data_IF_961544802995
#
_entry.id   IF_961544802995
#
_cell.length_a   1.000
_cell.length_b   1.000
_cell.length_c   1.000
_cell.angle_alpha   90.00
_cell.angle_beta   90.00
_cell.angle_gamma   90.00
#
_symmetry.space_group_name_H-M   'P 1'
#
loop_
_entity.id
_entity.type
_entity.pdbx_description
1 polymer ?
#
# COMPACT_ATOMS: atom_id res chain seq x y z
N UNK A 1 31.53 -13.79 -23.28
CA UNK A 1 30.28 -13.55 -24.22
C UNK A 1 29.05 -14.74 -23.89
N UNK A 2 28.06 -13.84 -23.17
CA UNK A 2 27.68 -14.18 -21.72
C UNK A 2 25.80 -14.25 -22.53
N UNK A 3 25.21 -14.37 -23.48
CA UNK A 3 23.90 -14.51 -23.94
C UNK A 3 23.67 -14.62 -25.54
N UNK A 4 23.79 -15.81 -25.96
CA UNK A 4 23.72 -15.66 -27.46
C UNK A 4 22.70 -14.39 -28.49
N UNK A 5 23.11 -14.03 -29.22
CA UNK A 5 22.41 -12.17 -29.42
C UNK A 5 20.82 -12.81 -29.72
N UNK A 6 20.69 -14.05 -30.02
CA UNK A 6 19.16 -13.98 -30.94
C UNK A 6 18.29 -14.96 -29.93
N UNK A 7 18.48 -15.33 -28.50
CA UNK A 7 17.51 -15.89 -27.76
C UNK A 7 16.37 -15.32 -27.18
N UNK A 8 15.22 -15.51 -26.82
CA UNK A 8 14.20 -14.64 -26.25
C UNK A 8 14.37 -14.67 -24.76
N UNK A 9 14.17 -13.52 -24.26
CA UNK A 9 14.79 -13.38 -22.80
C UNK A 9 13.27 -13.96 -22.66
N UNK A 10 14.25 -15.13 -21.31
CA UNK A 10 13.28 -16.05 -20.67
C UNK A 10 11.94 -15.28 -19.64
N UNK A 11 11.12 -15.73 -19.99
CA UNK A 11 9.95 -15.23 -19.07
C UNK A 11 9.63 -15.48 -17.69
N UNK A 12 10.56 -16.11 -17.01
CA UNK A 12 10.82 -15.98 -15.17
C UNK A 12 12.29 -15.69 -15.05
N UNK A 13 12.33 -15.05 -13.76
CA UNK A 13 13.48 -14.74 -13.17
C UNK A 13 14.74 -15.74 -12.90
N UNK A 14 13.77 -17.37 -12.85
CA UNK A 14 14.44 -18.33 -12.38
C UNK A 14 15.01 -19.13 -13.22
N UNK A 15 14.54 -18.98 -14.76
CA UNK A 15 14.88 -19.20 -16.34
C UNK A 15 16.40 -18.14 -16.30
N UNK A 16 16.24 -16.92 -16.18
CA UNK A 16 17.94 -16.20 -16.69
C UNK A 16 18.60 -16.55 -14.78
N UNK A 17 18.37 -16.65 -14.40
CA UNK A 17 19.07 -16.65 -13.34
C UNK A 17 20.06 -18.65 -13.54
N UNK A 18 18.81 -19.28 -13.96
CA UNK A 18 19.77 -20.77 -14.00
C UNK A 18 20.74 -20.81 -15.14
N UNK A 19 20.36 -19.98 -16.40
CA UNK A 19 21.70 -19.51 -17.13
C UNK A 19 22.69 -18.66 -16.45
N UNK A 20 22.80 -17.87 -15.78
CA UNK A 20 23.68 -17.77 -15.33
C UNK A 20 24.49 -18.30 -14.25
N UNK A 21 23.89 -19.30 -13.06
CA UNK A 21 24.37 -19.91 -12.76
C UNK A 21 24.69 -21.41 -13.29
N UNK A 22 25.09 -21.34 -14.27
CA UNK A 22 25.79 -22.46 -15.30
C UNK A 22 27.13 -22.03 -15.68
N UNK A 23 26.94 -20.09 -15.52
CA UNK A 23 28.55 -19.64 -15.22
C UNK A 23 29.34 -19.38 -13.97
N UNK A 24 28.55 -19.81 -12.93
CA UNK A 24 28.65 -19.14 -11.66
C UNK A 24 29.18 -20.81 -11.45
N UNK A 25 28.96 -21.73 -11.33
CA UNK A 25 29.38 -23.27 -11.65
C UNK A 25 30.88 -23.17 -11.80
N UNK A 26 31.68 -22.55 -12.61
CA UNK A 26 32.83 -22.18 -12.34
C UNK A 26 33.88 -21.86 -11.21
N UNK A 27 32.84 -21.32 -10.62
CA UNK A 27 33.40 -20.03 -9.13
C UNK A 27 32.72 -20.66 -7.63
N UNK A 28 31.88 -22.11 -7.75
CA UNK A 28 31.77 -22.81 -6.63
C UNK A 28 30.45 -22.73 -6.27
N UNK A 29 29.63 -21.74 -6.37
CA UNK A 29 28.22 -21.37 -6.05
C UNK A 29 27.54 -22.71 -6.20
N UNK A 30 26.73 -23.03 -4.28
CA UNK A 30 26.45 -24.64 -4.47
C UNK A 30 24.36 -24.11 -5.40
N UNK A 31 24.34 -25.51 -6.28
CA UNK A 31 23.45 -25.39 -7.01
C UNK A 31 22.03 -25.18 -5.70
N UNK A 32 22.26 -26.13 -4.82
CA UNK A 32 21.50 -26.14 -3.64
C UNK A 32 21.02 -24.83 -2.84
N UNK A 33 22.49 -24.17 -2.78
CA UNK A 33 22.30 -22.97 -2.22
C UNK A 33 21.32 -21.53 -2.99
N UNK A 34 21.44 -21.73 -4.71
CA UNK A 34 20.75 -21.08 -5.49
C UNK A 34 18.94 -21.55 -5.36
N UNK A 35 19.14 -22.26 -5.18
CA UNK A 35 17.07 -22.96 -5.51
C UNK A 35 16.71 -22.96 -3.90
N UNK A 36 17.31 -22.80 -3.28
CA UNK A 36 17.35 -22.09 -1.87
C UNK A 36 16.39 -21.05 -1.36
N UNK A 37 17.45 -20.01 -1.88
CA UNK A 37 17.60 -18.65 -2.37
C UNK A 37 16.33 -18.10 -3.17
N UNK A 38 15.99 -18.56 -4.14
CA UNK A 38 14.75 -18.53 -5.17
C UNK A 38 13.60 -19.31 -4.84
N UNK A 39 13.44 -20.43 -4.17
CA UNK A 39 12.57 -20.71 -3.63
C UNK A 39 11.79 -20.19 -2.30
N UNK A 40 13.10 -19.36 -1.19
CA UNK A 40 12.61 -18.59 -0.65
C UNK A 40 11.91 -16.97 -0.37
N UNK A 41 12.24 -17.24 -2.25
CA UNK A 41 11.62 -15.59 -2.37
C UNK A 41 10.04 -15.59 -2.36
N UNK A 42 9.24 -14.68 -2.40
CA UNK A 42 7.36 -14.22 -2.55
C UNK A 42 7.31 -14.38 -3.98
N UNK A 43 6.48 -14.65 -4.16
CA UNK A 43 5.65 -14.24 -5.97
C UNK A 43 6.24 -12.93 -6.66
N UNK A 44 5.88 -11.90 -5.88
CA UNK A 44 5.52 -10.20 -5.93
C UNK A 44 7.27 -10.24 -5.79
N UNK A 45 7.83 -11.01 -5.43
CA UNK A 45 9.97 -10.08 -5.19
C UNK A 45 10.48 -10.86 -6.28
N UNK A 46 10.25 -11.88 -6.86
CA UNK A 46 10.60 -12.76 -8.09
C UNK A 46 9.96 -12.18 -9.10
N UNK A 47 8.60 -11.46 -9.28
CA UNK A 47 8.11 -10.87 -10.32
C UNK A 47 9.15 -9.12 -10.85
N UNK A 48 9.27 -8.68 -9.85
CA UNK A 48 9.84 -7.26 -9.66
C UNK A 48 11.88 -7.23 -9.75
N UNK A 49 12.01 -8.49 -9.23
CA UNK A 49 13.51 -8.75 -9.54
C UNK A 49 13.55 -9.09 -11.01
N UNK A 50 12.68 -10.12 -11.81
CA UNK A 50 12.90 -10.01 -13.05
C UNK A 50 12.88 -9.06 -13.90
N UNK A 51 11.72 -7.98 -13.85
CA UNK A 51 11.28 -6.76 -14.36
C UNK A 51 12.56 -6.14 -14.45
N UNK A 52 13.48 -5.48 -13.25
CA UNK A 52 14.55 -4.68 -12.85
C UNK A 52 15.36 -5.36 -13.12
N UNK A 53 16.51 -6.88 -13.79
CA UNK A 53 17.23 -7.51 -14.41
C UNK A 53 16.89 -7.58 -15.99
N UNK A 54 15.63 -7.69 -16.46
CA UNK A 54 15.44 -7.42 -17.61
C UNK A 54 15.82 -6.36 -17.87
N UNK A 55 15.44 -5.22 -17.41
CA UNK A 55 16.02 -3.23 -17.78
C UNK A 55 17.62 -3.43 -17.79
N UNK A 56 18.26 -4.00 -16.63
CA UNK A 56 19.48 -3.90 -16.42
C UNK A 56 19.95 -4.53 -17.75
N UNK A 57 19.93 -5.72 -17.99
CA UNK A 57 20.41 -6.47 -19.24
C UNK A 57 20.21 -5.83 -20.26
N UNK A 58 18.75 -5.29 -20.84
CA UNK A 58 18.64 -4.67 -21.62
C UNK A 58 19.66 -3.51 -22.57
N UNK A 59 19.64 -2.56 -20.83
CA UNK A 59 20.55 -1.16 -20.87
C UNK A 59 22.33 -1.54 -21.33
N UNK A 60 22.86 -3.24 -20.51
CA UNK A 60 24.28 -3.42 -20.32
C UNK A 60 24.36 -4.15 -21.78
N UNK A 61 23.45 -4.52 -22.68
CA UNK A 61 23.26 -4.76 -23.92
C UNK A 61 23.72 -3.69 -24.84
N UNK A 62 22.92 -2.52 -24.84
CA UNK A 62 23.25 -1.30 -25.48
C UNK A 62 24.31 -0.41 -25.36
N UNK A 63 25.18 -1.26 -24.73
CA UNK A 63 26.40 0.12 -24.68
C UNK A 63 27.31 -0.25 -25.72
N UNK A 64 28.49 0.25 -25.38
CA UNK A 64 29.59 0.20 -26.26
C UNK A 64 30.74 0.87 -26.13
N UNK A 65 31.73 -0.10 -25.38
CA UNK A 65 31.23 -1.64 -25.63
C UNK A 65 30.16 -1.88 -24.75
N UNK A 66 30.01 -3.22 -25.13
CA UNK A 66 29.20 -4.03 -24.22
C UNK A 66 29.54 -3.98 -23.22
N UNK A 67 28.78 -3.58 -21.90
CA UNK A 67 28.69 -4.17 -20.27
C UNK A 67 28.77 -5.43 -20.25
N UNK A 68 29.57 -5.43 -18.88
CA UNK A 68 28.72 -6.42 -18.33
C UNK A 68 27.98 -6.67 -16.76
N UNK A 69 26.74 -7.62 -16.79
CA UNK A 69 25.85 -7.26 -15.92
C UNK A 69 26.23 -7.87 -14.97
N UNK A 70 26.63 -9.08 -15.15
CA UNK A 70 27.17 -10.02 -13.48
C UNK A 70 28.43 -10.48 -13.90
N UNK A 71 29.35 -10.27 -13.42
CA UNK A 71 29.08 -9.25 -12.00
C UNK A 71 29.49 -7.83 -13.04
N UNK A 72 28.34 -6.76 -12.34
CA UNK A 72 28.69 -5.91 -12.64
C UNK A 72 29.83 -5.28 -12.16
N UNK A 73 30.49 -4.23 -12.50
CA UNK A 73 31.72 -3.17 -11.91
C UNK A 73 30.88 -1.76 -11.63
N UNK A 74 31.47 -1.22 -10.35
CA UNK A 74 30.78 -0.23 -10.06
C UNK A 74 30.73 0.74 -10.99
N UNK A 75 31.58 1.27 -11.74
CA UNK A 75 31.34 1.96 -13.03
C UNK A 75 29.76 2.05 -13.92
N UNK A 76 29.71 0.98 -13.79
CA UNK A 76 28.14 0.20 -15.16
C UNK A 76 27.38 0.39 -14.16
N UNK A 77 27.25 0.28 -12.70
CA UNK A 77 25.72 0.87 -12.12
C UNK A 77 25.92 2.55 -11.72
N UNK A 78 26.91 2.92 -11.74
CA UNK A 78 27.04 4.22 -11.80
C UNK A 78 26.91 4.99 -12.92
N UNK A 79 26.30 4.52 -13.85
CA UNK A 79 26.39 4.95 -15.95
C UNK A 79 24.86 3.96 -15.61
N UNK A 80 24.15 3.22 -15.42
CA UNK A 80 22.88 2.85 -15.09
C UNK A 80 21.89 3.68 -14.33
N UNK A 81 22.51 4.30 -13.16
CA UNK A 81 21.71 5.17 -12.33
C UNK A 81 21.43 6.39 -12.79
N UNK A 82 22.43 6.81 -13.54
CA UNK A 82 23.02 7.91 -14.17
C UNK A 82 21.60 8.11 -15.37
N UNK A 83 21.62 6.80 -16.05
CA UNK A 83 20.71 6.75 -17.06
C UNK A 83 19.16 6.61 -16.64
N UNK A 84 18.74 5.74 -15.35
CA UNK A 84 17.62 5.73 -14.83
C UNK A 84 16.85 6.86 -14.82
N UNK A 85 18.21 8.27 -13.89
CA UNK A 85 17.90 9.36 -13.48
C UNK A 85 17.35 10.31 -14.71
N UNK A 86 18.20 10.22 -15.47
CA UNK A 86 17.60 10.87 -16.77
C UNK A 86 16.60 10.90 -17.14
N UNK A 87 15.98 9.63 -17.63
CA UNK A 87 15.23 9.49 -18.43
C UNK A 87 15.08 9.47 -20.00
N UNK A 88 14.34 9.24 -20.92
CA UNK A 88 14.21 9.73 -22.13
C UNK A 88 12.63 9.71 -23.06
N UNK A 89 12.39 10.17 -24.34
CA UNK A 89 11.27 10.58 -24.90
C UNK A 89 10.47 9.52 -24.62
N UNK A 90 10.88 8.12 -24.27
CA UNK A 90 9.71 6.73 -24.32
C UNK A 90 9.84 6.55 -23.08
N UNK A 91 10.36 6.93 -21.35
CA UNK A 91 10.89 6.57 -20.44
C UNK A 91 11.15 7.93 -19.61
N UNK A 92 9.88 8.04 -18.62
CA UNK A 92 10.45 9.14 -17.39
C UNK A 92 11.45 8.77 -16.73
N UNK A 93 11.86 10.33 -16.14
CA UNK A 93 13.15 9.80 -15.05
C UNK A 93 12.32 8.72 -13.88
N UNK A 94 13.07 7.65 -13.27
CA UNK A 94 12.80 7.16 -12.34
C UNK A 94 13.55 8.00 -11.46
N UNK A 95 12.38 7.70 -10.30
CA UNK A 95 12.33 8.14 -8.62
C UNK A 95 13.57 7.74 -8.16
N UNK A 96 13.76 8.37 -7.28
CA UNK A 96 14.90 8.10 -6.40
C UNK A 96 14.80 6.50 -5.63
N UNK A 97 13.29 6.19 -5.00
CA UNK A 97 12.81 4.99 -4.68
C UNK A 97 13.31 3.71 -5.68
N UNK A 98 12.74 4.30 -6.76
CA UNK A 98 13.01 3.24 -7.94
C UNK A 98 14.09 3.15 -8.12
N UNK A 99 15.40 3.62 -8.36
CA UNK A 99 16.82 3.85 -8.50
C UNK A 99 17.56 2.65 -7.15
N UNK A 100 16.91 3.35 -6.01
CA UNK A 100 17.22 2.15 -4.72
C UNK A 100 17.03 0.58 -5.11
N UNK A 101 15.33 0.43 -5.54
CA UNK A 101 15.11 -1.18 -5.37
C UNK A 101 16.08 -1.59 -6.36
N UNK A 102 16.09 -1.37 -7.92
CA UNK A 102 16.99 -1.66 -8.75
C UNK A 102 17.97 -2.00 -8.51
N UNK A 103 18.65 -0.74 -7.66
CA UNK A 103 20.44 -1.52 -7.40
C UNK A 103 20.23 -2.73 -6.09
N UNK A 104 19.17 -2.61 -5.25
CA UNK A 104 18.95 -3.64 -4.28
C UNK A 104 18.27 -5.01 -5.20
N UNK A 105 17.58 -5.14 -6.11
CA UNK A 105 17.53 -6.45 -6.92
C UNK A 105 18.57 -6.48 -7.69
N UNK A 106 19.85 -5.55 -8.19
CA UNK A 106 20.90 -6.06 -8.61
C UNK A 106 21.95 -6.91 -7.51
N UNK A 107 22.07 -6.53 -6.36
CA UNK A 107 22.91 -6.90 -5.17
C UNK A 107 22.47 -8.42 -5.21
N UNK A 108 21.02 -8.59 -4.96
CA UNK A 108 20.23 -9.39 -4.88
C UNK A 108 20.46 -10.83 -5.60
N UNK A 109 20.81 -10.92 -6.47
CA UNK A 109 20.96 -11.53 -7.91
C UNK A 109 22.64 -11.25 -7.79
N UNK A 110 23.60 -11.03 -7.24
CA UNK A 110 24.92 -11.01 -7.39
C UNK A 110 24.93 -12.32 -6.11
N UNK A 111 23.98 -11.78 -5.22
CA UNK A 111 24.19 -12.68 -3.64
C UNK A 111 23.96 -13.95 -3.81
N UNK A 112 22.89 -14.61 -5.12
CA UNK A 112 22.18 -15.52 -5.25
C UNK A 112 23.16 -16.40 -5.93
N UNK A 113 24.00 -15.60 -7.06
CA UNK A 113 25.21 -16.23 -7.81
C UNK A 113 26.27 -16.55 -7.26
N UNK A 114 26.38 -16.13 -5.63
CA UNK A 114 27.74 -16.12 -4.99
C UNK A 114 28.81 -15.63 -4.64
N UNK A 115 28.25 -14.41 -5.44
CA UNK A 115 28.67 -13.07 -5.20
C UNK A 115 28.72 -11.98 -3.59
N UNK A 116 29.99 -11.77 -3.24
CA UNK A 116 29.80 -10.67 -2.00
C UNK A 116 30.19 -11.89 -0.57
N UNK A 117 30.42 -13.41 -1.05
CA UNK A 117 31.32 -14.01 0.58
C UNK A 117 32.53 -13.57 0.66
N UNK A 118 33.14 -13.94 -0.28
CA UNK A 118 34.65 -12.78 -0.27
C UNK A 118 34.99 -11.83 -0.50
N UNK A 119 34.25 -10.80 -1.08
CA UNK A 119 34.69 -9.78 -1.63
C UNK A 119 33.17 -8.84 -1.76
N UNK A 120 33.32 -7.61 -1.36
CA UNK A 120 32.10 -6.47 -1.28
C UNK A 120 31.60 -6.30 -2.34
N UNK A 121 29.88 -6.59 -2.68
CA UNK A 121 29.36 -6.29 -3.68
C UNK A 121 29.79 -5.06 -4.51
N UNK A 122 29.57 -4.86 -5.68
CA UNK A 122 30.10 -3.84 -6.77
C UNK A 122 28.80 -2.80 -6.13
N UNK A 123 27.65 -3.22 -5.75
CA UNK A 123 26.64 -2.25 -5.28
C UNK A 123 26.70 -1.88 -4.06
N UNK A 124 27.50 -2.01 -3.30
CA UNK A 124 28.12 -1.75 -1.95
C UNK A 124 29.48 -0.40 -2.34
N UNK A 125 30.08 -0.35 -3.50
CA UNK A 125 31.26 0.71 -4.10
C UNK A 125 30.76 1.73 -3.67
N UNK A 126 31.29 2.60 -2.70
CA UNK A 126 31.30 4.36 -2.26
C UNK A 126 30.66 4.87 -3.03
N UNK A 127 30.92 4.84 -4.60
CA UNK A 127 30.82 5.58 -5.86
C UNK A 127 29.33 5.59 -6.18
N UNK A 128 28.67 4.26 -6.04
CA UNK A 128 27.50 3.71 -6.35
C UNK A 128 26.86 4.32 -4.88
N UNK A 129 27.17 4.32 -3.93
CA UNK A 129 26.42 4.74 -2.77
C UNK A 129 26.28 6.64 -2.98
N UNK A 130 27.27 7.21 -3.02
CA UNK A 130 27.54 8.73 -3.61
C UNK A 130 26.59 9.33 -4.44
N UNK A 131 26.29 8.52 -5.78
CA UNK A 131 26.15 8.54 -6.24
C UNK A 131 24.52 8.46 -6.50
N UNK A 132 23.74 7.76 -5.88
CA UNK A 132 22.53 7.30 -5.45
C UNK A 132 22.12 8.30 -4.19
N UNK A 133 23.02 8.86 -3.57
CA UNK A 133 22.92 9.90 -2.18
C UNK A 133 22.51 12.08 -3.52
N UNK A 134 23.32 11.88 -4.27
CA UNK A 134 23.30 12.63 -5.00
C UNK A 134 22.60 12.67 -5.89
N UNK A 135 21.56 11.63 -6.72
CA UNK A 135 20.53 11.88 -6.93
C UNK A 135 19.53 12.24 -6.22
N UNK A 136 19.18 11.87 -5.39
CA UNK A 136 18.27 11.96 -3.85
C UNK A 136 18.41 13.40 -3.93
N UNK A 137 19.47 13.97 -3.41
CA UNK A 137 19.67 15.36 -2.71
C UNK A 137 19.34 16.34 -4.10
N UNK A 138 19.53 15.88 -5.66
CA UNK A 138 18.98 16.79 -6.44
C UNK A 138 17.71 16.96 -6.57
N UNK A 139 17.27 15.52 -6.46
CA UNK A 139 15.42 15.33 -7.10
C UNK A 139 14.60 15.84 -6.11
N UNK A 140 15.05 15.90 -4.71
CA UNK A 140 14.53 16.13 -3.74
C UNK A 140 12.73 16.12 -3.27
N UNK A 141 12.85 14.84 -4.36
CA UNK A 141 10.92 14.50 -4.54
C UNK A 141 11.16 13.22 -2.70
N UNK A 142 10.24 14.05 -2.33
CA UNK A 142 9.50 13.28 -1.28
C UNK A 142 8.73 12.10 -1.95
N UNK A 143 8.84 10.59 -1.35
CA UNK A 143 7.72 9.79 -1.89
C UNK A 143 6.34 10.35 -1.66
N UNK A 144 5.73 10.29 -2.84
CA UNK A 144 4.43 10.77 -2.69
C UNK A 144 3.53 9.15 -1.90
N UNK A 145 3.18 9.49 -0.33
CA UNK A 145 1.82 8.57 -0.16
C UNK A 145 0.83 8.49 -0.65
N UNK A 146 -0.05 7.65 -0.11
CA UNK A 146 -1.61 7.62 -0.75
C UNK A 146 -2.15 8.85 0.08
N UNK A 147 -3.44 9.55 -0.63
CA UNK A 147 -3.89 10.25 0.05
C UNK A 147 -4.66 9.77 1.28
N UNK A 148 -4.61 10.22 2.19
CA UNK A 148 -6.15 9.46 3.41
C UNK A 148 -7.20 9.35 3.33
N UNK A 149 -7.85 8.27 3.59
CA UNK A 149 -9.21 8.25 3.20
C UNK A 149 -9.58 8.22 5.10
N UNK A 150 -10.44 8.93 5.28
CA UNK A 150 -10.71 9.16 7.08
C UNK A 150 -11.81 8.66 7.05
N UNK A 151 -12.17 8.32 8.59
CA UNK A 151 -13.88 8.24 8.50
C UNK A 151 -15.04 9.08 7.95
N UNK A 152 -14.63 10.20 8.35
CA UNK A 152 -15.72 11.84 8.05
C UNK A 152 -16.10 11.60 8.93
N UNK A 153 -15.70 11.64 10.63
CA UNK A 153 -16.08 12.45 11.84
C UNK A 153 -15.20 13.08 12.80
N UNK A 154 -15.30 13.92 13.52
CA UNK A 154 -14.24 14.42 14.37
C UNK A 154 -14.22 13.22 15.22
N UNK A 155 -12.54 13.54 15.39
CA UNK A 155 -12.08 12.11 16.64
C UNK A 155 -12.24 12.75 18.12
N UNK A 156 -12.67 13.90 18.03
CA UNK A 156 -12.43 14.85 19.19
C UNK A 156 -12.91 15.70 19.73
N UNK A 157 -13.90 16.18 20.65
CA UNK A 157 -14.21 17.17 20.69
C UNK A 157 -13.52 18.50 20.20
N UNK A 158 -14.45 19.48 19.35
CA UNK A 158 -13.86 20.77 18.63
C UNK A 158 -13.02 20.43 17.85
N UNK A 159 -12.91 19.54 17.37
CA UNK A 159 -12.08 19.31 16.26
C UNK A 159 -13.11 19.16 14.66
N UNK A 160 -12.90 19.70 13.63
CA UNK A 160 -13.23 20.10 12.51
C UNK A 160 -13.07 18.35 11.94
N UNK A 161 -14.72 17.67 11.54
CA UNK A 161 -14.50 16.48 11.00
C UNK A 161 -13.38 16.81 9.18
N UNK A 162 -13.11 15.42 9.32
CA UNK A 162 -12.14 15.88 7.86
C UNK A 162 -12.75 15.82 6.44
N UNK A 163 -12.39 16.92 6.17
CA UNK A 163 -13.13 17.33 4.60
C UNK A 163 -12.48 16.33 3.52
N UNK A 164 -13.12 16.74 1.85
CA UNK A 164 -12.99 15.78 0.83
C UNK A 164 -13.75 14.53 1.14
N UNK A 165 -12.83 13.56 0.14
CA UNK A 165 -13.56 12.11 -0.15
C UNK A 165 -13.28 11.19 1.38
N UNK A 166 -14.07 10.61 2.23
CA UNK A 166 -14.20 9.93 3.82
C UNK A 166 -14.85 8.81 3.15
N UNK A 167 -14.46 7.95 4.42
CA UNK A 167 -14.83 6.59 4.27
C UNK A 167 -16.54 6.47 4.00
N UNK A 168 -17.04 7.71 4.79
CA UNK A 168 -18.55 7.58 5.66
C UNK A 168 -19.03 8.13 3.87
N UNK A 169 -18.63 8.90 2.98
CA UNK A 169 -19.59 9.56 1.94
C UNK A 169 -19.52 8.43 0.99
N UNK A 170 -18.12 7.77 1.05
CA UNK A 170 -18.45 6.64 -0.09
C UNK A 170 -18.89 5.22 0.17
N UNK A 171 -19.61 4.87 1.92
CA UNK A 171 -20.77 4.42 2.05
C UNK A 171 -21.97 4.69 2.01
N UNK A 172 -22.22 6.10 1.94
CA UNK A 172 -23.43 6.55 1.37
C UNK A 172 -23.82 6.77 0.47
N UNK A 173 -22.79 6.51 -0.87
CA UNK A 173 -22.80 6.38 -2.21
C UNK A 173 -22.87 5.27 -2.68
N UNK A 174 -23.10 3.74 -1.94
CA UNK A 174 -23.49 2.14 -1.90
C UNK A 174 -24.21 1.97 -1.98
N UNK A 175 -25.22 1.91 -2.79
CA UNK A 175 -26.76 1.56 -2.82
C UNK A 175 -27.34 -0.19 -2.53
N UNK A 176 -28.55 -0.42 -2.57
CA UNK A 176 -28.42 -1.69 -1.75
C UNK A 176 -28.65 -2.72 -2.63
N UNK A 177 -28.49 -2.70 -3.63
CA UNK A 177 -27.97 -3.54 -5.14
C UNK A 177 -26.60 -4.35 -4.50
N UNK A 178 -26.70 -5.66 -5.29
CA UNK A 178 -25.59 -6.64 -4.70
C UNK A 178 -23.94 -6.01 -5.15
N UNK A 179 -23.90 -5.02 -6.06
CA UNK A 179 -22.76 -4.17 -6.33
C UNK A 179 -22.69 -3.65 -5.24
N UNK A 180 -23.55 -2.41 -4.82
CA UNK A 180 -23.43 -1.70 -3.52
C UNK A 180 -23.72 -2.16 -2.52
N UNK A 181 -23.92 -3.55 -2.08
CA UNK A 181 -23.65 -4.45 -0.71
C UNK A 181 -22.55 -4.92 -1.09
N UNK A 182 -21.54 -5.22 -1.92
CA UNK A 182 -20.01 -6.13 -2.23
C UNK A 182 -19.54 -4.84 -1.78
N UNK A 183 -19.94 -3.20 -2.41
CA UNK A 183 -18.70 -2.34 -2.27
C UNK A 183 -18.74 -1.65 -0.62
N UNK A 184 -20.09 -1.42 -0.06
CA UNK A 184 -20.37 -1.59 1.33
C UNK A 184 -18.98 -2.08 2.30
N UNK A 185 -19.58 -3.46 2.16
CA UNK A 185 -18.88 -4.51 2.98
C UNK A 185 -17.18 -4.51 2.62
N UNK A 186 -16.70 -4.26 1.57
CA UNK A 186 -15.16 -3.88 1.07
C UNK A 186 -14.83 -2.59 1.78
N UNK A 187 -15.52 -1.75 1.69
CA UNK A 187 -14.97 -0.49 2.46
C UNK A 187 -14.68 -0.03 3.97
N UNK A 188 -15.94 -1.03 4.39
CA UNK A 188 -16.06 -1.29 5.57
C UNK A 188 -14.70 -1.67 6.32
N UNK A 189 -14.45 -3.40 5.46
CA UNK A 189 -13.96 -4.13 6.14
C UNK A 189 -12.17 -3.40 5.63
N UNK A 190 -12.12 -2.94 4.49
CA UNK A 190 -10.67 -2.80 4.32
C UNK A 190 -9.92 -1.13 5.32
N UNK A 191 -11.03 -0.27 5.84
CA UNK A 191 -11.02 0.52 6.88
C UNK A 191 -10.59 0.43 7.94
N UNK A 192 -11.51 -0.80 8.77
CA UNK A 192 -11.69 -1.41 9.84
C UNK A 192 -10.01 -2.50 10.75
N UNK A 193 -10.04 -3.04 9.21
CA UNK A 193 -9.22 -3.93 9.90
C UNK A 193 -7.73 -3.52 8.98
N UNK A 194 -7.89 -1.89 8.96
CA UNK A 194 -6.62 -1.34 8.14
C UNK A 194 -6.17 -2.39 7.07
N UNK A 195 -6.40 -2.85 6.20
CA UNK A 195 -5.80 -3.89 5.30
C UNK A 195 -5.27 -3.65 4.46
N UNK A 196 -3.80 -4.27 3.94
CA UNK A 196 -3.18 -4.17 2.81
C UNK A 196 -4.12 -4.97 1.61
N UNK A 197 -3.98 -4.02 0.56
CA UNK A 197 -4.84 -4.79 -0.21
C UNK A 197 -5.05 -5.81 -1.43
N UNK A 198 -3.34 -6.72 -0.44
CA UNK A 198 -2.98 -8.39 -0.76
C UNK A 198 -4.04 -9.06 0.45
N UNK A 199 -3.87 -8.32 1.71
CA UNK A 199 -5.16 -9.08 2.52
C UNK A 199 -6.61 -8.93 2.25
N UNK A 200 -6.98 -7.32 2.06
CA UNK A 200 -8.03 -7.77 1.48
C UNK A 200 -9.07 -8.61 0.84
N UNK A 201 -7.94 -8.80 -0.48
CA UNK A 201 -8.32 -9.96 -1.48
C UNK A 201 -8.13 -11.40 -1.45
N UNK A 202 -7.58 -11.63 -0.28
CA UNK A 202 -7.05 -13.26 -0.22
C UNK A 202 -8.12 -13.35 1.32
N UNK A 203 -8.63 -12.25 1.90
CA UNK A 203 -10.08 -12.96 2.94
C UNK A 203 -10.87 -13.68 2.79
N UNK A 204 -10.79 -14.42 3.37
CA UNK A 204 -12.02 -15.71 3.01
C UNK A 204 -13.30 -15.98 4.02
N UNK A 205 -14.34 -16.37 3.60
CA UNK A 205 -15.51 -16.79 4.60
C UNK A 205 -14.97 -17.18 5.98
N UNK A 206 -14.15 -17.86 5.81
CA UNK A 206 -13.75 -18.48 6.73
C UNK A 206 -13.01 -17.93 7.86
N UNK A 207 -12.23 -17.09 7.53
CA UNK A 207 -11.04 -16.14 8.48
C UNK A 207 -12.50 -15.35 9.19
N UNK A 208 -13.38 -15.09 8.82
CA UNK A 208 -14.45 -14.47 9.79
C UNK A 208 -14.99 -15.19 10.53
N UNK A 209 -14.68 -13.78 12.05
CA UNK A 209 -15.68 -14.60 13.60
C UNK A 209 -16.50 -13.59 13.57
N UNK A 210 -17.83 -13.93 14.45
CA UNK A 210 -18.52 -12.89 14.98
C UNK A 210 -17.97 -12.77 16.47
N UNK A 211 -18.67 -11.75 17.13
CA UNK A 211 -18.39 -11.74 18.50
C UNK A 211 -19.56 -11.61 19.50
N UNK A 212 -19.99 -12.33 20.03
CA UNK A 212 -21.30 -11.68 21.13
C UNK A 212 -21.99 -10.88 21.16
N UNK A 213 -21.27 -9.26 21.32
CA UNK A 213 -21.17 -7.96 21.17
C UNK A 213 -22.06 -7.83 19.69
N UNK A 214 -21.88 -8.54 18.97
CA UNK A 214 -22.32 -7.96 17.39
C UNK A 214 -21.10 -7.52 16.94
N UNK A 215 -19.80 -7.40 17.63
CA UNK A 215 -18.61 -6.67 16.63
C UNK A 215 -17.90 -8.41 16.02
N UNK A 216 -16.86 -8.04 15.46
CA UNK A 216 -16.05 -9.19 15.21
C UNK A 216 -14.41 -9.60 15.15
N UNK A 217 -13.70 -10.69 14.39
CA UNK A 217 -12.74 -10.61 14.03
C UNK A 217 -12.65 -10.95 12.86
N UNK A 218 -11.57 -10.36 11.35
CA UNK A 218 -10.67 -10.69 10.88
C UNK A 218 -9.50 -11.71 11.29
N UNK A 219 -9.16 -13.08 10.70
CA UNK A 219 -8.11 -13.56 10.87
C UNK A 219 -7.24 -13.65 9.55
N UNK A 220 -6.32 -13.13 9.36
CA UNK A 220 -5.24 -12.91 8.79
C UNK A 220 -3.99 -13.74 8.55
N UNK A 221 -4.17 -14.62 7.55
CA UNK A 221 -3.50 -15.99 7.75
C UNK A 221 -2.15 -15.44 6.79
N UNK A 222 -2.46 -14.97 6.29
CA UNK A 222 -1.40 -14.60 5.13
C UNK A 222 -0.90 -12.47 5.01
N UNK A 223 0.53 -12.50 5.70
CA UNK A 223 0.94 -11.11 5.58
C UNK A 223 2.19 -11.01 4.96
N UNK A 224 2.41 -9.62 3.91
CA UNK A 224 3.82 -9.46 3.35
C UNK A 224 4.68 -9.73 4.96
N UNK A 225 4.59 -9.11 6.01
CA UNK A 225 5.60 -9.05 7.03
C UNK A 225 5.32 -10.03 8.30
N UNK A 226 4.34 -11.28 7.99
CA UNK A 226 4.60 -12.52 8.57
C UNK A 226 4.83 -13.51 7.64
N UNK A 227 6.10 -13.46 8.00
CA UNK A 227 6.48 -14.99 7.08
C UNK A 227 7.18 -16.29 7.63
N UNK A 228 6.59 -16.21 8.88
CA UNK A 228 6.54 -17.34 9.60
C UNK A 228 5.53 -18.01 9.60
N UNK A 229 4.12 -17.49 9.64
CA UNK A 229 2.81 -17.68 9.11
C UNK A 229 2.15 -17.79 10.72
N UNK A 230 2.57 -16.88 11.69
CA UNK A 230 1.82 -16.96 13.11
C UNK A 230 0.50 -16.26 12.95
N UNK A 231 0.12 -16.03 11.89
CA UNK A 231 -1.31 -15.10 11.63
C UNK A 231 -1.76 -14.03 12.21
N UNK A 232 -2.72 -13.01 12.20
CA UNK A 232 -2.79 -11.37 12.91
C UNK A 232 -4.30 -11.88 13.02
N UNK A 233 -4.76 -10.78 13.90
CA UNK A 233 -6.13 -10.85 13.96
C UNK A 233 -6.22 -9.26 13.76
N UNK A 234 -7.46 -9.04 13.22
CA UNK A 234 -8.11 -7.33 13.00
C UNK A 234 -9.33 -7.41 13.75
N UNK A 235 -9.41 -6.62 14.81
CA UNK A 235 -11.36 -6.30 14.76
C UNK A 235 -12.01 -5.54 14.07
N UNK A 236 -13.46 -6.06 13.83
CA UNK A 236 -14.21 -4.99 13.22
C UNK A 236 -15.41 -5.18 13.64
N UNK A 237 -15.62 -3.66 13.43
CA UNK A 237 -16.99 -2.49 14.09
C UNK A 237 -18.58 -3.70 14.01
N UNK A 238 -19.43 -4.00 14.83
CA UNK A 238 -20.82 -4.38 14.47
C UNK A 238 -21.19 -3.79 13.10
N UNK A 239 -20.94 -2.56 12.51
CA UNK A 239 -21.67 -1.87 11.66
C UNK A 239 -20.58 -2.72 10.32
N UNK A 240 -19.49 -2.91 10.58
CA UNK A 240 -18.88 -3.91 9.40
C UNK A 240 -19.62 -4.84 9.11
N UNK A 241 -19.44 -5.74 10.27
CA UNK A 241 -20.32 -7.20 10.49
C UNK A 241 -21.38 -7.67 9.74
N UNK A 242 -22.13 -6.46 10.30
CA UNK A 242 -23.78 -5.87 9.40
C UNK A 242 -23.36 -5.69 7.83
N UNK A 243 -22.59 -5.09 7.32
CA UNK A 243 -22.65 -4.74 6.25
C UNK A 243 -22.22 -6.26 5.31
N UNK A 244 -20.91 -6.93 6.06
CA UNK A 244 -20.34 -8.13 5.81
C UNK A 244 -21.57 -9.34 5.44
N UNK A 245 -22.73 -9.56 6.71
CA UNK A 245 -23.67 -10.29 6.78
C UNK A 245 -24.39 -10.36 5.38
N UNK A 246 -24.86 -8.95 5.21
CA UNK A 246 -25.93 -8.47 3.94
C UNK A 246 -25.15 -9.03 3.08
N UNK A 247 -24.13 -8.87 2.52
CA UNK A 247 -23.33 -9.09 1.56
C UNK A 247 -23.16 -10.71 1.47
N UNK A 248 -22.83 -11.56 2.16
CA UNK A 248 -22.79 -12.80 2.25
C UNK A 248 -24.15 -13.74 1.80
N UNK A 249 -25.22 -12.84 2.70
CA UNK A 249 -26.12 -13.16 2.02
C UNK A 249 -27.04 -12.56 0.98
N UNK A 250 -26.85 -11.93 0.66
CA UNK A 250 -27.40 -11.90 -0.99
C UNK A 250 -26.76 -12.91 -2.29
N UNK A 251 -25.00 -13.08 -1.72
CA UNK A 251 -24.30 -13.38 -2.60
C UNK A 251 -24.86 -14.68 -2.41
N UNK A 252 -24.64 -15.76 -1.58
CA UNK A 252 -24.98 -16.96 -1.43
C UNK A 252 -23.51 -17.49 -0.81
N UNK A 253 -22.35 -17.01 -1.01
CA UNK A 253 -21.39 -17.05 -0.57
C UNK A 253 -21.13 -17.54 1.30
N UNK A 254 -20.90 -19.15 1.47
CA UNK A 254 -20.91 -19.65 2.40
C UNK A 254 -19.15 -19.98 2.82
N UNK A 255 -18.43 -19.68 1.75
CA UNK A 255 -17.06 -20.46 1.85
C UNK A 255 -15.79 -19.93 0.53
N UNK A 256 -14.60 -20.02 0.63
CA UNK A 256 -13.74 -19.00 0.03
C UNK A 256 -13.50 -17.43 0.13
N UNK A 257 -13.32 -16.93 -1.40
CA UNK A 257 -13.02 -15.75 -0.90
C UNK A 257 -14.06 -14.71 -0.78
N UNK A 258 -14.24 -13.72 0.11
CA UNK A 258 -15.30 -12.77 0.60
C UNK A 258 -15.66 -11.57 -0.88
N UNK A 259 -14.67 -11.46 -1.12
CA UNK A 259 -15.32 -10.78 -2.22
C UNK A 259 -14.48 -11.16 -3.79
N UNK A 260 -15.48 -10.89 -4.34
CA UNK A 260 -15.77 -11.39 -6.00
C UNK A 260 -16.18 -10.81 -7.41
N UNK A 261 -15.91 -10.94 -7.85
CA UNK A 261 -15.82 -9.89 -9.55
C UNK A 261 -17.50 -10.33 -9.50
N UNK A 262 -18.47 -9.26 -9.46
CA UNK A 262 -19.59 -9.45 -10.28
C UNK A 262 -19.15 -8.90 -11.84
N UNK A 263 -19.64 -9.84 -12.56
CA UNK A 263 -20.24 -9.83 -13.52
C UNK A 263 -21.82 -9.32 -14.50
N UNK A 264 -21.81 -8.17 -15.01
CA UNK A 264 -22.90 -7.62 -15.71
C UNK A 264 -23.13 -8.54 -16.75
N UNK A 265 -24.16 -8.72 -16.99
CA UNK A 265 -24.85 -9.71 -18.27
C UNK A 265 -26.14 -8.61 -18.35
N UNK A 266 -25.64 -7.52 -20.04
CA UNK A 266 -27.07 -6.74 -20.14
C UNK A 266 -27.72 -7.83 -21.31
N UNK A 267 -29.11 -8.20 -21.10
CA UNK A 267 -29.60 -9.31 -21.64
C UNK A 267 -30.78 -8.22 -22.63
N UNK A 268 -31.75 -8.68 -23.83
CA UNK A 268 -32.57 -7.61 -24.72
C UNK A 268 -33.81 -7.20 -23.19
N UNK A 269 -33.97 -6.25 -23.85
CA UNK A 269 -35.36 -5.16 -23.12
C UNK A 269 -35.97 -6.10 -23.16
N UNK A 270 -36.94 -6.03 -21.97
CA UNK A 270 -38.25 -6.58 -21.77
C UNK A 270 -39.17 -6.29 -22.46
N UNK A 271 -40.91 -6.28 -22.34
CA UNK A 271 -42.08 -5.76 -22.68
C UNK A 271 -41.93 -4.23 -22.41
N UNK A 272 -41.71 -3.82 -21.49
CA UNK A 272 -41.73 -2.39 -21.17
C UNK A 272 -40.11 -1.97 -21.90
N UNK A 273 -39.91 -2.09 -22.07
CA UNK A 273 -38.22 -1.40 -22.94
C UNK A 273 -37.44 -1.35 -22.03
N UNK A 274 -37.76 -2.19 -20.84
CA UNK A 274 -36.49 -1.97 -20.00
C UNK A 274 -35.57 -2.81 -20.09
N UNK A 275 -33.86 -2.69 -20.25
CA UNK A 275 -33.16 -3.59 -20.09
C UNK A 275 -32.77 -4.62 -19.15
N UNK A 276 -32.97 -5.66 -19.53
CA UNK A 276 -32.51 -6.66 -18.46
C UNK A 276 -31.34 -6.88 -18.01
N UNK A 277 -31.16 -6.85 -16.55
CA UNK A 277 -29.94 -6.32 -16.16
C UNK A 277 -29.55 -8.09 -14.98
N UNK A 278 -28.75 -8.62 -16.04
CA UNK A 278 -28.05 -9.88 -14.80
C UNK A 278 -27.27 -9.81 -14.27
N UNK A 279 -26.89 -9.81 -12.77
CA UNK A 279 -25.39 -10.08 -11.88
C UNK A 279 -24.59 -11.65 -11.63
N UNK A 280 -23.79 -11.91 -12.10
CA UNK A 280 -23.27 -13.21 -12.14
C UNK A 280 -22.11 -13.05 -11.09
N UNK A 281 -22.22 -13.55 -10.16
CA UNK A 281 -20.64 -13.71 -8.79
C UNK A 281 -19.85 -14.83 -9.39
N UNK A 282 -18.33 -14.48 -9.96
CA UNK A 282 -17.71 -15.66 -10.66
C UNK A 282 -16.75 -16.16 -9.36
N UNK A 283 -16.36 -17.18 -9.49
CA UNK A 283 -15.57 -17.88 -8.21
C UNK A 283 -14.19 -16.96 -7.85
N UNK A 284 -13.70 -16.37 -8.51
CA UNK A 284 -12.11 -15.87 -8.17
C UNK A 284 -12.40 -14.74 -7.23
N UNK A 285 -11.20 -14.77 -6.33
CA UNK A 285 -11.29 -13.30 -5.58
C UNK A 285 -10.65 -12.09 -6.47
N UNK A 286 -11.50 -10.96 -5.76
CA UNK A 286 -11.12 -9.47 -6.40
C UNK A 286 -9.30 -9.76 -6.56
N UNK A 287 -9.18 -8.90 -7.79
CA UNK A 287 -7.92 -8.63 -8.09
C UNK A 287 -7.70 -7.13 -7.29
N UNK A 288 -6.16 -6.80 -7.47
CA UNK A 288 -6.18 -5.44 -6.48
C UNK A 288 -6.48 -4.22 -7.53
N UNK A 289 -6.08 -4.63 -8.66
CA UNK A 289 -6.65 -3.72 -9.57
C UNK A 289 -8.48 -3.55 -9.12
N UNK A 290 -8.69 -4.59 -9.84
CA UNK A 290 -10.34 -4.52 -8.94
C UNK A 290 -10.95 -3.80 -8.45
N UNK A 291 -10.19 -3.85 -7.01
CA UNK A 291 -10.30 -3.05 -5.43
C UNK A 291 -10.14 -1.31 -5.66
N UNK A 292 -9.55 -1.18 -6.60
CA UNK A 292 -8.70 -0.11 -6.46
C UNK A 292 -9.64 0.73 -8.02
N UNK A 293 -10.17 -0.07 -8.69
CA UNK A 293 -11.28 0.19 -10.12
C UNK A 293 -12.78 0.32 -9.60
N UNK A 294 -13.33 -0.53 -8.02
CA UNK A 294 -14.47 -0.39 -7.48
C UNK A 294 -13.99 1.24 -6.11
N UNK A 295 -13.34 1.88 -5.59
CA UNK A 295 -12.91 2.16 -5.20
C UNK A 295 -12.80 3.75 -5.56
N UNK A 296 -12.34 3.88 -7.18
CA UNK A 296 -12.48 5.34 -7.78
C UNK A 296 -13.84 5.07 -8.47
N UNK A 297 -14.74 4.45 -8.66
CA UNK A 297 -16.15 4.50 -8.97
C UNK A 297 -16.93 4.77 -7.89
N UNK A 298 -16.78 4.22 -6.62
CA UNK A 298 -17.57 5.16 -5.39
C UNK A 298 -16.79 6.60 -5.09
N UNK A 299 -15.91 6.61 -5.56
CA UNK A 299 -15.50 7.94 -5.54
C UNK A 299 -15.94 9.13 -6.37
N UNK A 300 -16.33 8.49 -7.73
CA UNK A 300 -17.17 9.49 -8.71
C UNK A 300 -18.98 9.59 -8.31
N UNK A 301 -19.15 8.51 -8.15
CA UNK A 301 -20.56 8.18 -7.51
C UNK A 301 -20.86 9.08 -6.02
N UNK A 302 -19.82 9.60 -5.79
CA UNK A 302 -20.04 10.10 -4.03
C UNK A 302 -20.01 11.45 -4.51
N UNK A 303 -19.39 11.82 -5.52
CA UNK A 303 -19.07 13.25 -6.01
C UNK A 303 -21.03 13.43 -6.73
N UNK A 304 -21.21 12.81 -7.87
CA UNK A 304 -22.32 12.55 -8.79
C UNK A 304 -24.02 12.54 -7.68
N UNK A 305 -23.72 12.33 -6.30
CA UNK A 305 -24.77 12.21 -5.32
C UNK A 305 -24.67 13.28 -4.65
N UNK A 306 -23.67 14.06 -4.72
CA UNK A 306 -23.59 15.40 -3.77
C UNK A 306 -22.90 14.95 -2.21
N UNK A 307 -22.49 13.56 -2.07
CA UNK A 307 -21.71 13.24 -0.88
C UNK A 307 -20.28 14.12 -0.38
N UNK A 308 -19.61 14.37 -1.61
CA UNK A 308 -18.15 14.83 -1.14
C UNK A 308 -18.40 16.41 -2.23
N UNK A 309 -17.80 17.22 -1.58
CA UNK A 309 -17.50 18.54 -1.88
C UNK A 309 -16.34 19.06 -2.50
N UNK A 310 -16.13 19.00 -3.83
CA UNK A 310 -14.72 19.20 -4.09
C UNK A 310 -14.70 20.63 -5.49
N UNK A 311 -13.36 21.37 -5.05
CA UNK A 311 -13.53 22.59 -6.26
C UNK A 311 -13.85 22.03 -7.52
N UNK A 312 -13.83 22.14 -9.09
CA UNK A 312 -14.51 21.89 -9.86
C UNK A 312 -13.04 21.94 -11.23
N UNK A 313 -13.21 20.58 -11.83
CA UNK A 313 -11.92 19.92 -12.10
C UNK A 313 -11.09 19.37 -10.91
N UNK A 314 -11.36 19.23 -9.98
CA UNK A 314 -10.40 18.36 -8.88
C UNK A 314 -10.80 16.81 -8.90
N UNK A 315 -11.88 16.24 -9.50
CA UNK A 315 -12.29 15.38 -9.34
C UNK A 315 -10.97 14.11 -9.84
N UNK A 316 -10.51 14.19 -11.08
CA UNK A 316 -10.07 13.75 -11.39
C UNK A 316 -8.29 13.19 -10.85
N UNK A 317 -7.60 14.42 -10.21
CA UNK A 317 -6.87 14.70 -9.56
C UNK A 317 -7.09 14.03 -7.89
N UNK A 318 -7.94 14.03 -7.75
CA UNK A 318 -8.42 13.66 -6.18
C UNK A 318 -8.41 12.03 -6.57
N UNK A 319 -8.96 11.55 -7.07
CA UNK A 319 -9.06 10.29 -7.95
C UNK A 319 -7.68 9.24 -7.74
N UNK A 320 -6.60 10.08 -8.72
CA UNK A 320 -5.44 10.12 -8.85
C UNK A 320 -4.82 9.42 -7.30
N UNK A 321 -5.44 10.43 -6.75
CA UNK A 321 -4.26 10.46 -5.07
C UNK A 321 -4.81 9.30 -4.51
N UNK A 322 -5.93 8.86 -4.46
CA UNK A 322 -7.00 7.76 -3.62
C UNK A 322 -5.74 6.11 -4.36
N UNK A 323 -6.10 5.51 -3.45
CA UNK A 323 -5.32 3.83 -3.60
C UNK A 323 -5.94 2.90 -2.46
N UNK A 324 -5.78 1.80 -2.62
CA UNK A 324 -6.21 0.46 -1.15
C UNK A 324 -5.69 0.90 -0.15
N UNK A 325 -4.71 1.70 -0.66
CA UNK A 325 -3.42 2.03 0.88
C UNK A 325 -4.22 3.02 1.34
N UNK A 326 -5.09 4.05 0.67
CA UNK A 326 -5.39 4.76 1.41
C UNK A 326 -6.91 4.47 2.58
N UNK A 327 -7.71 3.50 2.96
CA UNK A 327 -7.89 3.35 4.10
C UNK A 327 -6.80 3.13 5.40
N UNK A 328 -5.70 2.73 4.81
CA UNK A 328 -4.61 1.85 5.96
C UNK A 328 -4.20 3.62 6.93
N UNK A 329 -3.57 4.68 5.91
CA UNK A 329 -3.62 5.61 5.77
C UNK A 329 -4.53 6.52 6.95
N UNK A 330 -5.71 6.55 5.95
CA UNK A 330 -6.83 7.15 6.90
C UNK A 330 -7.14 6.81 8.56
N UNK A 331 -7.50 5.34 8.33
CA UNK A 331 -7.39 4.62 9.42
C UNK A 331 -6.13 5.27 10.51
N UNK A 332 -4.98 4.95 9.99
CA UNK A 332 -4.19 5.83 11.01
C UNK A 332 -4.36 7.32 11.61
N UNK A 333 -4.32 7.87 10.44
CA UNK A 333 -4.70 9.20 11.18
C UNK A 333 -6.19 9.77 11.91
N UNK A 334 -6.89 8.60 11.97
CA UNK A 334 -7.77 8.75 12.44
C UNK A 334 -7.46 8.30 14.10
N UNK A 335 -7.16 7.29 14.45
CA UNK A 335 -6.50 6.73 15.64
C UNK A 335 -5.26 8.09 16.44
N UNK A 336 -4.52 8.68 15.49
CA UNK A 336 -3.82 9.36 16.31
C UNK A 336 -4.64 10.96 16.39
N UNK A 337 -5.90 11.54 15.74
CA UNK A 337 -6.45 12.10 15.82
C UNK A 337 -7.19 11.69 16.93
N UNK A 338 -7.70 10.98 17.31
CA UNK A 338 -8.45 9.96 18.64
C UNK A 338 -7.53 9.98 19.89
N UNK A 339 -6.11 10.30 19.38
CA UNK A 339 -5.29 10.73 20.98
C UNK A 339 -4.33 9.33 20.88
N UNK A 340 -4.55 8.41 20.07
CA UNK A 340 -3.68 6.99 20.13
C UNK A 340 -2.48 7.00 20.00
N UNK A 341 -1.57 6.54 20.27
CA UNK A 341 0.19 6.14 20.47
C UNK A 341 0.72 5.90 19.48
N UNK A 342 1.93 5.57 19.12
CA UNK A 342 2.40 5.34 17.71
C UNK A 342 2.43 3.38 18.38
N UNK A 343 2.27 3.31 19.95
CA UNK A 343 2.55 1.65 19.86
C UNK A 343 1.08 1.16 20.21
N UNK A 344 0.12 1.79 20.75
CA UNK A 344 -1.88 1.60 19.98
C UNK A 344 -1.93 1.42 18.50
N UNK A 345 -1.24 2.32 17.96
CA UNK A 345 -1.76 2.51 16.30
C UNK A 345 -0.92 1.49 15.44
N UNK A 346 0.36 1.09 16.17
CA UNK A 346 1.24 0.06 15.47
C UNK A 346 0.52 -1.22 15.78
N UNK A 347 0.53 -1.67 17.19
CA UNK A 347 -0.66 -2.40 17.33
C UNK A 347 -2.19 -2.95 16.60
N UNK A 348 -2.51 -2.07 16.33
CA UNK A 348 -4.30 -1.64 15.81
C UNK A 348 -3.69 -2.20 14.08
N UNK A 349 -2.53 -1.73 13.21
CA UNK A 349 -2.69 -1.77 11.96
C UNK A 349 -1.44 -3.53 11.91
N UNK A 350 -0.82 -4.24 13.16
CA UNK A 350 0.42 -4.78 12.73
C UNK A 350 1.12 -4.37 12.10
N UNK A 351 1.89 -3.38 12.67
CA UNK A 351 3.18 -3.14 12.31
C UNK A 351 4.37 -2.99 13.33
N UNK A 352 5.62 -3.59 12.77
CA UNK A 352 6.06 -3.96 13.51
C UNK A 352 7.16 -3.00 14.29
N UNK A 353 7.34 -1.88 13.77
CA UNK A 353 7.88 -0.76 14.59
C UNK A 353 6.67 0.54 14.68
N UNK A 354 6.46 0.94 15.93
CA UNK A 354 5.63 2.42 16.28
C UNK A 354 6.05 3.88 15.47
N UNK A 355 7.25 3.54 14.86
CA UNK A 355 7.75 4.93 14.21
C UNK A 355 7.28 4.69 12.53
N UNK A 356 6.98 3.72 12.22
CA UNK A 356 6.00 3.52 11.39
C UNK A 356 4.61 4.64 11.16
N UNK A 357 3.67 4.14 12.07
CA UNK A 357 2.87 5.04 12.67
C UNK A 357 2.78 6.83 12.20
N UNK A 358 4.02 7.27 13.07
CA UNK A 358 4.69 8.47 12.57
C UNK A 358 4.71 8.91 11.08
N UNK A 359 5.36 8.35 10.55
CA UNK A 359 5.55 8.59 8.71
C UNK A 359 3.76 8.76 8.53
N UNK A 360 2.88 8.27 8.60
CA UNK A 360 1.65 8.50 8.19
C UNK A 360 0.96 9.51 9.22
N UNK A 361 1.30 10.49 9.88
CA UNK A 361 0.37 11.07 10.89
C UNK A 361 1.29 12.12 10.88
N UNK A 362 2.37 12.26 9.89
CA UNK A 362 3.13 13.13 10.18
C UNK A 362 2.48 14.88 10.10
N UNK A 363 1.37 15.17 9.39
CA UNK A 363 0.77 16.59 9.67
C UNK A 363 -0.21 16.73 10.45
N UNK A 364 -1.27 16.12 10.94
CA UNK A 364 -1.75 15.72 12.35
C UNK A 364 -0.71 15.41 13.38
N UNK A 365 0.47 15.42 13.52
CA UNK A 365 1.60 15.29 14.77
C UNK A 365 2.40 16.49 14.95
N UNK A 366 1.94 17.44 14.08
CA UNK A 366 2.52 19.20 14.19
C UNK A 366 1.65 19.48 15.13
N UNK A 367 0.44 19.55 14.96
CA UNK A 367 -0.79 19.96 15.83
C UNK A 367 -0.99 19.65 16.64
N UNK A 368 -0.84 18.30 17.07
CA UNK A 368 -0.32 17.47 18.32
C UNK A 368 0.25 16.67 18.85
N UNK A 369 2.14 17.45 18.59
CA UNK A 369 2.81 16.75 19.55
C UNK A 369 3.27 17.56 21.07
N UNK A 370 3.92 17.03 21.57
CA UNK A 370 4.05 17.93 23.23
C UNK A 370 4.67 19.12 23.63
N UNK A 371 4.86 19.74 22.02
CA UNK A 371 5.19 21.23 22.23
C UNK A 371 4.03 22.18 22.10
N UNK A 372 3.07 21.57 20.60
CA UNK A 372 1.48 22.29 21.15
C UNK A 372 0.53 22.35 22.40
N UNK A 373 1.01 20.66 22.67
CA UNK A 373 0.43 20.84 24.18
C UNK A 373 0.54 21.08 25.20
N UNK A 374 1.84 21.34 25.22
CA UNK A 374 2.58 22.00 26.62
C UNK A 374 2.56 23.70 26.29
N UNK A 375 2.94 24.38 25.00
CA UNK A 375 2.87 25.67 25.20
C UNK A 375 1.29 26.19 24.48
N UNK A 376 0.51 25.61 23.84
CA UNK A 376 -0.85 25.44 24.23
C UNK A 376 -1.12 26.44 25.99
N UNK A 377 -1.14 24.78 26.21
CA UNK A 377 -1.16 25.63 27.75
C UNK A 377 -0.95 26.94 28.18
N UNK A 378 0.07 26.78 28.24
CA UNK A 378 1.04 27.82 28.67
C UNK A 378 0.72 29.14 28.21
N UNK A 379 0.35 29.28 27.52
CA UNK A 379 -0.69 30.55 26.56
C UNK A 379 -1.70 31.05 26.59
N UNK A 380 -2.73 29.91 26.50
CA UNK A 380 -4.12 29.55 26.76
C UNK A 380 -4.27 30.39 28.64
N UNK A 381 -3.49 29.60 29.32
CA UNK A 381 -3.23 29.72 30.85
C UNK A 381 -3.15 31.20 31.67
N UNK A 382 -2.49 31.87 30.75
CA UNK A 382 -2.07 33.40 31.27
C UNK A 382 -3.15 33.99 31.40
N UNK A 383 -4.01 33.80 30.70
CA UNK A 383 -5.20 34.66 30.74
C UNK A 383 -6.37 34.69 31.81
N UNK A 384 -6.16 33.97 32.79
CA UNK A 384 -6.88 33.54 33.87
C UNK A 384 -5.64 34.41 35.24
N UNK A 385 -6.11 35.57 34.88
CA UNK A 385 -5.13 35.98 36.33
C UNK A 385 -6.47 36.65 37.55
N UNK A 386 -6.45 35.54 38.28
CA UNK A 386 -7.03 36.13 39.81
C UNK A 386 -7.99 36.83 39.93
N UNK A 387 -9.10 36.07 39.84
CA UNK A 387 -10.17 37.00 40.53
C UNK A 387 -10.09 36.90 42.04
N UNK A 388 -9.55 37.86 42.38
CA UNK A 388 -9.41 38.44 43.82
C UNK A 388 -10.90 37.88 44.49
N UNK A 389 -10.72 37.24 46.21
CA UNK A 389 -11.77 36.85 46.26
C UNK A 389 -12.61 38.10 47.12
N UNK A 390 -14.09 38.50 47.09
CA UNK A 390 -14.77 39.17 47.66
C UNK A 390 -14.44 39.46 48.78
N UNK A 391 -14.04 40.70 48.83
CA UNK A 391 -13.98 41.30 50.48
C UNK A 391 -15.06 41.15 51.40
N UNK A 392 -14.67 40.66 52.70
CA UNK A 392 -15.90 40.67 53.51
C UNK A 392 -16.01 41.48 54.16
N UNK A 393 -17.68 42.04 53.88
CA UNK A 393 -17.91 43.75 54.50
C UNK A 393 -18.73 43.17 55.25
N UNK A 394 -18.83 43.35 56.57
CA UNK A 394 -20.14 43.04 57.59
C UNK A 394 -19.99 41.77 58.61
N UNK A 395 -19.41 42.25 59.70
CA UNK A 395 -20.11 42.03 61.56
C UNK A 395 -19.89 43.50 61.86
N UNK A 396 -21.23 44.41 62.08
CA UNK A 396 -21.71 44.59 63.15
C UNK A 396 -22.99 44.26 63.30
#
# INVERSE_FOLDING_TARGET
MLVAPDQPFPSSVELVLRRYALLVDARGASALGFEAAVAAMAPATKAAITADLKCFLAWCKSRRPVATAVPAEPETLVHYLHWLAKGSDTRPPAKPATLARRIASVARIHRILGFGEKEPLPTQAGMVRDTLKGIRRKKRERQRQAAPLRFGEAMQNGQAPPEGVTVKALLASCGTDIIGLRDAALISLAYDAGLRVSELVAATVADLRQVGDGSGRLEITHSKTDQLGEGALAWLSGDTMARLSAWLLVSGLSEGPVFRRINVLTGPSDAAGQQIVRHYIGDRPLTRQGVVAILRRRVFEAIDLGHVDLEPGMEGDTVRALSAHSFRVGLTQDLFAAGEDGAGIALALRWSSPTTALRYARELAVGNNAAARVLGRLRDGGGQTARSPPANRDIL
#
